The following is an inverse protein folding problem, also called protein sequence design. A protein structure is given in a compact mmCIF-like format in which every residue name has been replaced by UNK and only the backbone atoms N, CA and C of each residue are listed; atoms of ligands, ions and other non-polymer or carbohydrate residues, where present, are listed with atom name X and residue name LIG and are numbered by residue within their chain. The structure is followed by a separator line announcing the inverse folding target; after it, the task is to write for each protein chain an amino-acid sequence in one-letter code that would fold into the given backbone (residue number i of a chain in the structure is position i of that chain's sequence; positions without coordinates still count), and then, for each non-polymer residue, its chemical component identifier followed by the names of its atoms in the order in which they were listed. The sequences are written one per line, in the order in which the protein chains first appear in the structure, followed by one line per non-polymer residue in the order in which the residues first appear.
data_IF_471841179308
#
_entry.id   IF_471841179308
#
_cell.length_a   1.000
_cell.length_b   1.000
_cell.length_c   1.000
_cell.angle_alpha   90.00
_cell.angle_beta   90.00
_cell.angle_gamma   90.00
#
_symmetry.space_group_name_H-M   'P 1'
#
loop_
_entity.id
_entity.type
_entity.pdbx_description
1 polymer ?
#
# COMPACT_ATOMS: atom_id res chain seq x y z
N UNK A 1 16.32 5.46 18.54
CA UNK A 1 15.82 4.51 17.75
C UNK A 1 17.23 4.11 16.96
N UNK A 2 17.47 3.02 16.17
CA UNK A 2 18.75 2.49 15.53
C UNK A 2 18.84 3.29 14.25
N UNK A 3 19.92 3.06 13.74
CA UNK A 3 19.88 3.19 12.02
C UNK A 3 19.23 2.53 11.25
N UNK A 4 18.64 1.06 11.82
CA UNK A 4 18.07 0.17 11.01
C UNK A 4 16.69 0.65 11.10
N UNK A 5 16.38 0.83 12.16
CA UNK A 5 15.13 1.76 12.01
C UNK A 5 14.68 3.03 11.67
N UNK A 6 15.52 3.96 11.58
CA UNK A 6 15.19 5.09 10.64
C UNK A 6 15.50 4.80 9.38
N UNK A 7 15.99 4.04 8.63
CA UNK A 7 16.11 3.42 7.05
C UNK A 7 14.71 2.57 6.85
N UNK A 8 14.64 1.85 8.14
CA UNK A 8 13.04 1.20 7.98
C UNK A 8 11.74 1.76 7.73
N UNK A 9 11.77 3.04 8.48
CA UNK A 9 10.94 4.00 8.43
C UNK A 9 10.56 4.47 7.11
N UNK A 10 11.80 5.19 6.63
CA UNK A 10 11.97 5.67 5.16
C UNK A 10 11.63 5.12 4.22
N UNK A 11 12.37 4.25 4.15
CA UNK A 11 12.17 3.39 3.06
C UNK A 11 11.23 2.25 2.84
N UNK A 12 10.41 2.23 4.34
CA UNK A 12 9.13 1.10 4.49
C UNK A 12 8.04 2.18 3.83
N UNK A 13 8.26 3.62 4.11
CA UNK A 13 6.96 4.65 3.87
C UNK A 13 7.27 4.78 2.44
N UNK A 14 8.29 4.90 1.69
CA UNK A 14 8.34 5.16 0.49
C UNK A 14 7.99 4.04 -0.39
N UNK A 15 7.76 3.31 0.07
CA UNK A 15 7.93 1.78 -0.38
C UNK A 15 5.94 1.51 -0.22
N UNK A 16 5.25 2.10 0.45
CA UNK A 16 4.10 1.86 0.99
C UNK A 16 3.76 2.87 -0.38
N UNK A 17 3.70 3.82 -0.53
CA UNK A 17 3.95 4.95 -1.13
C UNK A 17 4.11 4.52 -3.00
N UNK A 18 4.74 3.36 -3.31
CA UNK A 18 4.99 2.71 -5.11
C UNK A 18 4.21 2.66 -6.04
N UNK A 19 2.52 2.65 -4.82
CA UNK A 19 1.90 2.51 -5.93
C UNK A 19 0.97 3.65 -6.09
N UNK A 20 1.39 4.88 -5.52
CA UNK A 20 0.81 6.47 -5.93
C UNK A 20 0.72 6.41 -7.51
N UNK A 21 2.15 6.09 -8.36
CA UNK A 21 1.98 6.17 -9.83
C UNK A 21 0.95 5.27 -10.68
N UNK A 22 0.84 4.39 -10.35
CA UNK A 22 -0.08 3.32 -10.09
C UNK A 22 -1.82 3.85 -10.28
N UNK A 23 -1.96 4.13 -9.31
CA UNK A 23 -3.52 4.58 -8.84
C UNK A 23 -3.65 5.97 -9.66
N UNK A 24 -2.32 6.71 -9.79
CA UNK A 24 -2.54 8.41 -11.06
C UNK A 24 -2.60 7.61 -12.12
N UNK A 25 -2.32 6.91 -12.72
CA UNK A 25 -2.03 6.47 -13.95
C UNK A 25 -3.65 5.73 -14.42
N UNK A 26 -4.30 4.82 -13.57
CA UNK A 26 -5.96 4.54 -13.92
C UNK A 26 -6.74 5.67 -14.20
N UNK A 27 -6.52 6.88 -12.46
CA UNK A 27 -7.32 7.57 -12.76
C UNK A 27 -7.35 8.70 -14.19
N UNK A 28 -6.26 8.80 -14.38
CA UNK A 28 -5.75 9.38 -15.60
C UNK A 28 -5.94 8.79 -17.06
N UNK A 29 -5.96 7.50 -17.06
CA UNK A 29 -6.19 6.93 -18.48
C UNK A 29 -7.93 6.54 -18.34
N UNK A 30 -8.41 6.81 -17.06
CA UNK A 30 -10.02 5.67 -17.19
C UNK A 30 -9.93 4.81 -17.13
N UNK A 31 -9.36 3.75 -17.13
CA UNK A 31 -8.82 2.04 -17.37
C UNK A 31 -7.78 1.47 -16.54
N UNK A 32 -8.41 -0.14 -16.29
CA UNK A 32 -7.74 -0.66 -14.98
C UNK A 32 -7.49 -2.33 -15.10
N UNK A 33 -8.25 -1.92 -16.47
CA UNK A 33 -8.76 -3.71 -17.45
C UNK A 33 -7.47 -4.41 -17.02
N UNK A 34 -5.86 -4.09 -17.33
CA UNK A 34 -5.07 -4.83 -17.07
C UNK A 34 -4.20 -4.70 -15.69
N UNK A 35 -5.27 -4.73 -14.52
CA UNK A 35 -5.00 -4.83 -13.11
C UNK A 35 -5.69 -5.89 -12.82
N UNK A 36 -4.64 -7.03 -11.78
CA UNK A 36 -5.09 -7.70 -11.08
C UNK A 36 -5.93 -7.44 -9.90
N UNK A 37 -6.95 -7.60 -9.59
CA UNK A 37 -7.74 -7.25 -8.33
C UNK A 37 -7.68 -7.91 -7.56
N UNK A 38 -7.56 -9.41 -7.91
CA UNK A 38 -6.96 -10.57 -6.94
C UNK A 38 -5.78 -10.25 -5.92
N UNK A 39 -4.76 -10.19 -6.92
CA UNK A 39 -3.27 -9.59 -6.15
C UNK A 39 -3.71 -8.32 -5.08
N UNK A 40 -4.23 -7.29 -5.30
CA UNK A 40 -4.36 -6.19 -4.86
C UNK A 40 -4.73 -6.41 -3.62
N UNK A 41 -6.08 -7.35 -3.97
CA UNK A 41 -6.85 -7.98 -2.98
C UNK A 41 -6.11 -8.67 -1.22
N UNK A 42 -5.07 -9.55 -2.04
CA UNK A 42 -4.03 -10.08 -0.99
C UNK A 42 -3.11 -8.58 -0.76
N UNK A 43 -2.74 -8.25 -1.23
CA UNK A 43 -1.29 -7.09 -1.16
C UNK A 43 -2.26 -6.37 0.39
N UNK A 44 -3.45 -5.74 -0.22
CA UNK A 44 -4.44 -4.83 0.91
C UNK A 44 -4.68 -5.44 2.56
N UNK A 45 -4.94 -6.70 2.24
CA UNK A 45 -5.81 -7.92 3.55
C UNK A 45 -3.60 -8.06 4.22
N UNK A 46 -3.28 -8.35 3.72
CA UNK A 46 -1.58 -8.61 4.02
C UNK A 46 -1.42 -7.52 5.07
N UNK A 47 -1.50 -6.18 3.77
CA UNK A 47 -0.88 -4.95 5.34
C UNK A 47 -2.09 -4.27 5.82
N UNK A 48 -3.05 -4.60 6.03
CA UNK A 48 -4.22 -4.69 7.42
C UNK A 48 -3.20 -5.96 8.37
N UNK A 49 -2.85 -7.09 8.23
CA UNK A 49 -2.36 -7.76 9.25
C UNK A 49 -0.77 -7.09 9.54
N UNK A 50 0.08 -6.95 8.82
CA UNK A 50 1.01 -6.27 9.05
C UNK A 50 1.12 -5.35 9.72
N UNK A 51 -0.07 -4.05 10.12
CA UNK A 51 -0.37 -2.89 10.84
C UNK A 51 -0.70 -3.84 12.22
N UNK A 52 -1.97 -4.67 12.04
CA UNK A 52 -2.28 -5.32 13.57
C UNK A 52 -0.46 -5.60 14.09
N UNK A 53 -0.18 -6.36 13.44
CA UNK A 53 1.15 -7.20 14.06
C UNK A 53 2.25 -6.58 14.39
N UNK A 54 2.42 -4.81 13.87
CA UNK A 54 2.87 -4.22 13.50
C UNK A 54 3.07 -3.28 15.40
N UNK A 55 1.32 -3.51 15.63
CA UNK A 55 0.96 -2.50 17.10
C UNK A 55 1.01 -3.60 18.00
N UNK A 56 1.07 -5.03 17.71
CA UNK A 56 1.34 -6.00 18.62
C UNK A 56 2.91 -6.08 19.37
N UNK A 57 4.00 -5.55 18.21
CA UNK A 57 5.54 -5.99 18.74
C UNK A 57 5.84 -4.45 18.85
N UNK A 58 5.12 -3.41 18.77
CA UNK A 58 5.09 -2.04 19.21
C UNK A 58 6.34 -1.27 18.21
N UNK A 59 6.05 -1.95 17.06
CA UNK A 59 7.44 -1.78 15.28
C UNK A 59 6.57 -0.57 15.04
N UNK A 60 7.25 0.85 15.03
CA UNK A 60 6.60 2.04 14.64
C UNK A 60 6.69 1.85 13.00
N UNK A 61 7.99 1.38 12.37
CA UNK A 61 8.13 1.29 11.07
C UNK A 61 7.19 0.86 10.61
N UNK A 62 7.04 -0.45 10.72
CA UNK A 62 6.19 -1.31 10.83
C UNK A 62 4.48 -0.78 10.33
N UNK A 63 4.20 -0.06 11.11
CA UNK A 63 2.90 0.19 11.37
C UNK A 63 2.94 1.38 10.32
N UNK A 64 3.84 2.02 10.43
CA UNK A 64 3.13 3.14 9.32
C UNK A 64 3.63 3.12 7.62
N UNK A 65 4.90 2.32 7.34
CA UNK A 65 4.82 1.74 6.38
C UNK A 65 3.87 1.05 5.92
N UNK A 66 2.84 0.28 5.99
CA UNK A 66 1.68 -0.81 5.77
C UNK A 66 0.70 0.63 6.05
N UNK A 67 0.15 1.30 6.62
CA UNK A 67 -0.61 2.52 6.47
C UNK A 67 -0.53 2.90 5.20
N UNK A 68 0.79 3.85 4.97
CA UNK A 68 0.62 4.18 3.21
C UNK A 68 0.60 2.96 2.42
N UNK A 69 0.86 1.62 3.10
CA UNK A 69 0.88 0.64 1.72
C UNK A 69 -1.15 0.89 1.59
N UNK A 70 -1.86 0.45 2.45
CA UNK A 70 -3.25 0.62 2.48
C UNK A 70 -3.55 1.39 1.92
N UNK A 71 -3.49 2.63 2.14
CA UNK A 71 -4.08 4.16 1.65
C UNK A 71 -3.90 3.67 -0.17
N UNK A 72 -2.79 3.18 -0.63
CA UNK A 72 -2.27 3.73 -1.91
C UNK A 72 -2.55 2.25 -2.71
N UNK A 73 -2.44 1.35 -1.71
CA UNK A 73 -3.82 0.08 -2.52
C UNK A 73 -4.80 0.25 -2.53
N UNK A 74 -5.63 1.12 -1.49
CA UNK A 74 -7.05 1.11 -2.30
C UNK A 74 -7.30 1.91 -3.06
N UNK A 75 -6.18 3.01 -3.31
CA UNK A 75 -6.49 3.71 -4.46
C UNK A 75 -6.61 3.04 -5.91
N UNK A 76 -5.50 1.89 -6.00
CA UNK A 76 -5.76 1.17 -7.02
C UNK A 76 -6.97 0.62 -6.69
N UNK A 77 -7.51 -0.23 -5.79
CA UNK A 77 -8.89 -1.01 -6.15
C UNK A 77 -9.71 0.19 -6.07
N UNK A 78 -9.75 1.12 -5.93
CA UNK A 78 -10.94 2.07 -6.07
C UNK A 78 -10.86 2.33 -7.36
N UNK A 79 -9.55 2.78 -7.99
CA UNK A 79 -10.01 2.82 -8.93
C UNK A 79 -10.22 1.71 -10.64
N UNK A 80 -9.66 0.66 -10.17
CA UNK A 80 -10.43 -1.01 -10.49
C UNK A 80 -11.73 -0.79 -10.07
N UNK A 81 -12.50 -0.61 -8.85
CA UNK A 81 -13.83 -0.71 -9.52
C UNK A 81 -14.67 0.45 -10.29
N UNK A 82 -14.01 1.47 -10.08
CA UNK A 82 -14.72 2.59 -11.73
C UNK A 82 -14.14 2.57 -12.92
N UNK A 83 -12.40 1.60 -13.10
CA UNK A 83 -12.50 1.88 -14.74
C UNK A 83 -12.27 0.31 -14.86
N UNK A 84 -12.08 -0.43 -14.12
CA UNK A 84 -11.68 -2.18 -14.67
C UNK A 84 -13.15 -2.76 -14.91
N UNK A 85 -14.03 -2.20 -15.46
CA UNK A 85 -14.93 -2.98 -15.82
C UNK A 85 -14.87 -2.62 -18.10
#
# INVERSE_FOLDING_TARGET
MTILSILATIFGTLSGLGNFPQAYRIFRRKSAKDISITAYTIFFVGAVIWILYGIEIKSFPVVIANIFGVINIGLVMVGWFMYGR
#
